data_IF_319145464514
#
_entry.id   IF_319145464514
#
_cell.length_a   1.000
_cell.length_b   1.000
_cell.length_c   1.000
_cell.angle_alpha   90.00
_cell.angle_beta   90.00
_cell.angle_gamma   90.00
#
_symmetry.space_group_name_H-M   'P 1'
#
loop_
_entity.id
_entity.type
_entity.pdbx_description
1 polymer ?
#
# COMPACT_ATOMS: atom_id res chain seq x y z
N UNK A 1 -1.70 8.31 -10.87
CA UNK A 1 -0.07 7.38 -10.52
C UNK A 1 1.15 7.78 -11.02
N UNK A 2 1.99 7.11 -10.63
CA UNK A 2 3.51 7.36 -11.10
C UNK A 2 4.51 6.31 -10.97
N UNK A 3 5.27 6.32 -11.51
CA UNK A 3 6.35 5.05 -11.94
C UNK A 3 6.55 4.82 -10.54
N UNK A 4 7.23 3.13 -10.27
CA UNK A 4 7.04 2.68 -8.75
C UNK A 4 7.68 3.08 -8.05
N UNK A 5 9.06 3.24 -8.76
CA UNK A 5 10.22 4.29 -7.89
C UNK A 5 10.11 5.53 -7.06
N UNK A 6 8.98 6.21 -7.78
CA UNK A 6 9.00 7.40 -7.40
C UNK A 6 7.87 7.46 -6.02
N UNK A 7 7.53 6.09 -5.83
CA UNK A 7 6.17 5.67 -4.77
C UNK A 7 6.68 4.92 -3.97
N UNK A 8 6.68 5.20 -2.76
CA UNK A 8 8.01 4.64 -0.77
C UNK A 8 7.05 3.39 -0.96
N UNK A 9 7.09 2.51 -1.14
CA UNK A 9 6.33 1.25 0.46
C UNK A 9 6.16 1.81 1.48
N UNK A 10 4.96 1.09 2.07
CA UNK A 10 4.67 1.54 2.92
C UNK A 10 3.96 0.40 4.05
N UNK A 11 4.02 0.54 5.42
CA UNK A 11 3.31 -0.61 6.51
C UNK A 11 2.78 0.69 7.38
N UNK A 12 1.24 -0.07 8.05
CA UNK A 12 0.24 0.16 9.04
C UNK A 12 0.96 -0.86 10.18
N UNK A 13 0.58 -0.49 11.59
CA UNK A 13 1.17 -1.17 12.90
C UNK A 13 -0.34 -1.44 13.29
N UNK A 14 -1.35 -0.28 13.33
CA UNK A 14 -2.18 -0.51 14.43
C UNK A 14 -3.64 -0.80 13.16
N UNK A 15 -3.93 -0.08 11.98
CA UNK A 15 -4.45 -0.40 11.03
C UNK A 15 -4.09 -1.22 10.05
N UNK A 16 -5.39 -1.89 9.41
CA UNK A 16 -5.59 -2.29 8.09
C UNK A 16 -5.70 -1.85 7.35
N UNK A 17 -5.05 -1.93 5.76
CA UNK A 17 -5.96 -0.70 4.61
C UNK A 17 -6.71 -1.94 3.97
N UNK A 18 -8.08 -1.40 4.04
CA UNK A 18 -8.44 -1.46 2.57
C UNK A 18 -8.51 -0.84 1.51
N UNK A 19 -8.17 -0.80 0.35
CA UNK A 19 -7.79 -0.06 -0.82
C UNK A 19 -9.06 -0.12 -1.63
N UNK A 20 -9.69 0.80 -1.96
CA UNK A 20 -11.10 0.07 -3.15
C UNK A 20 -11.31 1.13 -4.27
N UNK A 21 -10.78 0.72 -5.46
CA UNK A 21 -10.78 1.24 -6.13
C UNK A 21 -11.78 2.01 -7.25
N UNK A 22 -11.67 3.07 -7.45
CA UNK A 22 -13.79 3.43 -7.72
C UNK A 22 -13.35 4.20 -9.03
N UNK A 23 -12.25 4.60 -9.46
CA UNK A 23 -11.62 4.93 -10.96
C UNK A 23 -10.41 5.04 -11.47
N UNK A 24 -10.39 4.98 -13.03
CA UNK A 24 -9.04 5.15 -13.13
C UNK A 24 -8.31 3.45 -12.83
N UNK A 25 -7.17 3.42 -13.26
CA UNK A 25 -6.49 1.70 -13.30
C UNK A 25 -4.93 2.00 -12.27
N UNK A 26 -4.30 1.72 -11.23
CA UNK A 26 -2.84 1.67 -10.89
C UNK A 26 -2.69 0.06 -10.49
N UNK A 27 -1.31 -0.33 -10.39
CA UNK A 27 -1.06 -1.16 -9.94
C UNK A 27 -0.51 -1.22 -8.31
N UNK A 28 -0.84 -2.22 -7.67
CA UNK A 28 -0.06 -2.14 -6.25
C UNK A 28 1.18 -3.17 -6.12
N UNK A 29 2.22 -2.26 -5.66
CA UNK A 29 3.45 -3.59 -4.97
C UNK A 29 2.53 -4.33 -3.87
N UNK A 30 2.98 -5.65 -3.48
CA UNK A 30 2.53 -5.99 -2.14
C UNK A 30 3.88 -7.38 -1.70
N UNK A 31 4.26 -6.96 -0.85
CA UNK A 31 5.43 -7.99 0.13
C UNK A 31 4.84 -8.41 1.27
N UNK A 32 5.88 -9.45 1.85
CA UNK A 32 5.54 -9.74 3.27
C UNK A 32 6.36 -9.05 3.67
N UNK A 33 6.27 -8.55 4.74
CA UNK A 33 7.17 -7.37 5.60
C UNK A 33 7.73 -8.41 6.54
N UNK A 34 9.23 -8.85 5.95
CA UNK A 34 10.18 -9.83 6.50
C UNK A 34 11.36 -8.75 7.75
N UNK A 35 10.90 -7.85 7.93
CA UNK A 35 11.55 -7.05 8.45
C UNK A 35 12.75 -6.70 8.28
N UNK A 36 13.36 -6.98 6.95
CA UNK A 36 15.03 -6.80 6.32
C UNK A 36 14.89 -5.45 5.79
N UNK A 37 13.22 -4.89 5.02
CA UNK A 37 13.84 -3.69 4.14
C UNK A 37 14.05 -2.33 5.24
N UNK A 38 14.94 -1.57 4.95
CA UNK A 38 15.47 -0.62 4.90
C UNK A 38 14.84 0.80 5.39
N UNK A 39 14.03 1.55 6.38
CA UNK A 39 13.73 1.83 6.92
C UNK A 39 13.54 3.33 6.14
N UNK A 40 12.98 3.65 5.57
CA UNK A 40 13.39 5.51 4.91
C UNK A 40 12.64 6.52 6.04
N UNK A 41 11.05 6.54 6.49
CA UNK A 41 10.77 7.38 7.19
C UNK A 41 9.77 6.53 8.02
N UNK A 42 9.66 6.53 9.67
CA UNK A 42 8.69 6.07 10.73
C UNK A 42 7.99 7.52 11.15
N UNK A 43 6.61 7.44 10.95
CA UNK A 43 5.79 8.14 11.84
C UNK A 43 4.55 7.07 12.63
N UNK A 44 5.47 6.03 13.49
CA UNK A 44 4.43 5.07 13.38
C UNK A 44 3.33 5.66 14.56
N UNK A 45 3.88 6.30 15.91
CA UNK A 45 3.14 7.18 16.82
C UNK A 45 2.12 8.23 16.20
N UNK A 46 2.59 8.74 15.27
CA UNK A 46 1.85 9.75 15.02
C UNK A 46 0.30 9.58 13.98
N UNK A 47 0.94 8.71 12.83
CA UNK A 47 0.41 8.70 11.32
C UNK A 47 0.12 6.98 11.43
N UNK A 48 0.79 6.36 12.28
CA UNK A 48 0.51 4.85 12.16
C UNK A 48 1.08 4.42 10.59
N UNK A 49 2.16 5.09 10.42
CA UNK A 49 2.60 4.61 8.98
C UNK A 49 4.60 4.45 8.64
N UNK A 50 5.20 3.52 8.61
CA UNK A 50 6.43 3.20 8.04
C UNK A 50 6.76 3.07 6.58
N UNK A 51 7.50 4.32 6.23
CA UNK A 51 7.82 3.99 4.62
C UNK A 51 9.60 2.99 4.52
N UNK A 52 9.32 2.67 3.72
CA UNK A 52 11.29 1.67 3.49
C UNK A 52 11.48 2.46 1.99
N UNK A 53 12.60 2.33 1.80
CA UNK A 53 13.15 2.74 0.35
C UNK A 53 12.73 1.69 -0.77
N UNK A 54 12.93 0.73 -0.34
CA UNK A 54 12.41 -0.30 -1.29
C UNK A 54 11.86 -1.70 -0.71
N UNK A 55 11.45 -2.49 -1.49
CA UNK A 55 10.68 -3.93 -0.92
C UNK A 55 11.24 -4.84 -1.26
N UNK A 56 12.10 -5.97 -0.86
CA UNK A 56 12.67 -6.82 -1.36
C UNK A 56 11.21 -8.11 -1.59
N UNK A 57 11.03 -8.86 -2.55
CA UNK A 57 10.06 -10.02 -2.85
C UNK A 57 8.91 -9.54 -3.39
N UNK A 58 8.83 -8.02 -3.87
CA UNK A 58 7.74 -7.58 -4.11
C UNK A 58 7.16 -7.77 -5.86
N UNK A 59 5.64 -8.69 -5.63
CA UNK A 59 4.65 -9.03 -6.42
C UNK A 59 3.78 -7.34 -6.87
N UNK A 60 3.13 -7.31 -7.87
CA UNK A 60 2.49 -6.48 -8.22
C UNK A 60 0.74 -7.13 -8.60
N UNK A 61 -0.35 -6.58 -8.20
CA UNK A 61 -1.62 -6.65 -8.11
C UNK A 61 -1.97 -5.66 -9.07
N UNK A 62 -2.98 -6.18 -10.01
CA UNK A 62 -3.43 -4.82 -11.18
C UNK A 62 -4.86 -4.60 -10.15
N UNK A 63 -5.04 -3.60 -10.39
CA UNK A 63 -5.91 -2.93 -10.06
C UNK A 63 -7.39 -2.09 -10.92
N UNK A 64 -8.22 -2.74 -11.16
CA UNK A 64 -9.33 -2.11 -12.16
C UNK A 64 -10.89 -1.37 -11.51
N UNK A 65 -11.50 -0.37 -11.82
CA UNK A 65 -12.44 -0.32 -11.11
C UNK A 65 -13.29 -1.36 -10.76
N UNK A 66 -13.61 -1.02 -9.31
CA UNK A 66 -14.25 -2.20 -8.31
C UNK A 66 -13.31 -3.05 -7.77
N UNK A 67 -12.37 -2.85 -8.01
CA UNK A 67 -11.06 -4.12 -7.39
C UNK A 67 -11.05 -3.44 -6.15
N UNK A 68 -10.98 -4.17 -4.81
CA UNK A 68 -10.23 -3.70 -3.38
C UNK A 68 -8.74 -4.98 -3.54
N UNK A 69 -8.44 -4.22 -2.27
CA UNK A 69 -7.41 -4.79 -1.88
C UNK A 69 -7.25 -4.78 -0.06
N UNK A 70 -7.03 -6.00 0.57
CA UNK A 70 -6.69 -5.88 1.87
C UNK A 70 -5.43 -5.94 2.24
N UNK A 71 -4.64 -4.90 2.71
CA UNK A 71 -3.64 -5.06 3.14
C UNK A 71 -3.09 -4.97 5.15
N UNK A 72 -2.61 -5.97 5.37
CA UNK A 72 -2.26 -6.01 6.71
C UNK A 72 -0.94 -5.49 7.42
N UNK A 73 -0.89 -5.38 8.60
CA UNK A 73 0.31 -5.13 9.34
C UNK A 73 1.63 -5.60 8.89
N UNK A 74 1.57 -7.14 8.20
CA UNK A 74 2.31 -7.55 7.91
C UNK A 74 3.01 -7.66 6.12
N UNK A 75 1.46 -6.81 5.38
CA UNK A 75 1.52 -6.72 3.94
C UNK A 75 2.37 -5.37 3.72
N UNK A 76 3.79 -5.41 3.49
CA UNK A 76 4.10 -4.27 3.06
C UNK A 76 3.26 -3.66 1.77
N UNK A 77 2.90 -2.63 1.25
CA UNK A 77 2.57 -2.40 0.25
C UNK A 77 3.09 -0.77 -0.70
N UNK A 78 2.84 -0.98 -1.77
CA UNK A 78 3.41 0.19 -2.70
C UNK A 78 2.06 0.44 -3.78
N UNK A 79 1.05 1.64 -3.41
CA UNK A 79 -0.22 1.90 -3.89
C UNK A 79 0.07 2.84 -5.22
N UNK A 80 -1.16 3.43 -5.83
CA UNK A 80 -0.52 4.55 -6.65
C UNK A 80 0.17 4.46 -7.94
N UNK A 81 0.93 3.24 -7.96
CA UNK A 81 1.98 2.82 -9.02
C UNK A 81 1.09 2.67 -10.53
N UNK A 82 1.99 3.02 -11.95
CA UNK A 82 1.36 2.56 -13.06
C UNK A 82 0.74 2.03 -13.57
N UNK A 83 0.14 1.47 -14.08
CA UNK A 83 -0.23 -0.23 -14.50
C UNK A 83 0.24 -0.25 -16.07
N UNK A 84 -0.65 1.05 -16.64
CA UNK A 84 0.05 0.44 -18.22
C UNK A 84 0.95 2.35 -18.63
N UNK A 85 -0.51 2.99 -18.40
CA UNK A 85 0.27 4.49 -18.39
C UNK A 85 -0.27 5.12 -17.02
N UNK A 86 0.64 6.48 -17.22
CA UNK A 86 0.30 7.68 -16.09
C UNK A 86 -1.66 7.74 -16.08
N UNK A 87 -2.15 7.63 -15.22
CA UNK A 87 -3.79 8.05 -14.94
C UNK A 87 -3.74 8.59 -13.60
N UNK A 88 -5.03 9.13 -13.80
CA UNK A 88 -5.49 10.07 -12.71
C UNK A 88 -6.44 9.17 -11.97
N UNK A 89 -6.59 8.91 -10.85
CA UNK A 89 -7.21 7.38 -9.86
C UNK A 89 -8.32 8.03 -8.76
N UNK A 90 -9.72 7.51 -8.77
CA UNK A 90 -10.06 7.97 -7.85
C UNK A 90 -10.06 6.84 -6.62
N UNK A 91 -10.17 6.32 -5.51
CA UNK A 91 -9.86 5.35 -4.51
C UNK A 91 -10.38 5.97 -2.93
N UNK A 92 -10.68 5.27 -2.24
CA UNK A 92 -10.91 5.47 -0.89
C UNK A 92 -10.11 3.99 0.02
N UNK A 93 -9.72 4.30 0.56
CA UNK A 93 -8.84 4.06 1.96
C UNK A 93 -9.71 3.66 3.30
N UNK A 94 -9.90 2.58 3.34
CA UNK A 94 -10.66 2.49 4.85
C UNK A 94 -9.90 1.84 5.98
N UNK A 95 -9.32 3.15 6.31
CA UNK A 95 -8.71 2.15 8.06
C UNK A 95 -9.39 1.55 9.13
N UNK A 96 -9.20 0.12 9.36
CA UNK A 96 -9.76 -0.70 10.51
C UNK A 96 -8.66 -0.56 11.60
N UNK A 97 -8.72 -0.53 12.44
CA UNK A 97 -8.48 -0.79 13.60
C UNK A 97 -8.13 -1.98 13.89
N UNK A 98 -6.94 -2.78 14.58
CA UNK A 98 -7.00 -4.11 14.71
C UNK A 98 -7.74 -4.51 15.98
N UNK A 99 -7.71 -3.16 17.09
CA UNK A 99 -8.84 -3.66 17.81
C UNK A 99 -10.19 -3.89 17.83
N UNK A 100 -10.21 -3.95 16.91
CA UNK A 100 -12.07 -4.22 16.01
C UNK A 100 -12.06 -5.59 15.89
N UNK A 101 -11.42 -6.23 15.44
CA UNK A 101 -11.33 -7.67 15.04
C UNK A 101 -11.41 -8.77 16.04
N UNK A 102 -11.55 -8.61 17.27
CA UNK A 102 -11.96 -9.48 18.49
C UNK A 102 -11.06 -10.79 18.04
#
# INVERSE_FOLDING_TARGET
TREAVENRPEVHRRYIDIQFLAWGEEKIGIAIDTGNNKVSESLLEQRDIIFYHDSEHESFIEMIPGSYAIFFPQDVHRPGCILQTASEIRKIVVKVALTALN
#
